data_IF_286322200576
#
_entry.id   IF_286322200576
#
_cell.length_a   1.000
_cell.length_b   1.000
_cell.length_c   1.000
_cell.angle_alpha   90.00
_cell.angle_beta   90.00
_cell.angle_gamma   90.00
#
_symmetry.space_group_name_H-M   'P 1'
#
loop_
_entity.id
_entity.type
_entity.pdbx_description
1 polymer ?
#
# COMPACT_ATOMS: atom_id res chain seq x y z
N UNK A 1 -8.64 -7.42 -20.23
CA UNK A 1 -8.17 -7.38 -18.82
C UNK A 1 -8.70 -7.69 -17.63
N UNK A 2 -9.19 -8.54 -16.92
CA UNK A 2 -9.88 -8.64 -16.04
C UNK A 2 -9.11 -8.31 -14.59
N UNK A 3 -9.47 -7.62 -13.90
CA UNK A 3 -8.71 -7.34 -12.39
C UNK A 3 -8.60 -8.40 -11.11
N UNK A 4 -9.63 -9.48 -11.09
CA UNK A 4 -9.73 -10.56 -10.85
C UNK A 4 -9.05 -11.95 -11.40
N UNK A 5 -8.77 -12.39 -12.47
CA UNK A 5 -7.84 -13.09 -12.96
C UNK A 5 -6.58 -12.55 -12.51
N UNK A 6 -5.88 -11.07 -12.48
CA UNK A 6 -4.53 -11.13 -12.33
C UNK A 6 -4.45 -11.34 -10.27
N UNK A 7 -5.59 -10.79 -9.96
CA UNK A 7 -5.13 -10.87 -8.52
C UNK A 7 -5.14 -11.75 -7.89
N UNK A 8 -5.75 -13.52 -8.55
CA UNK A 8 -5.73 -14.82 -8.76
C UNK A 8 -4.46 -14.91 -8.50
N UNK A 9 -3.42 -14.74 -8.87
CA UNK A 9 -2.41 -15.02 -9.21
C UNK A 9 -1.11 -14.54 -8.00
N UNK A 10 -1.68 -13.11 -8.33
CA UNK A 10 -0.49 -11.52 -7.61
C UNK A 10 -1.00 -12.02 -5.94
N UNK A 11 -1.95 -12.21 -5.71
CA UNK A 11 -2.51 -11.88 -4.60
C UNK A 11 -2.92 -10.89 -3.80
N UNK A 12 -4.17 -10.63 -2.81
CA UNK A 12 -4.70 -9.55 -2.90
C UNK A 12 -4.64 -8.70 -1.44
N UNK A 13 -2.93 -8.78 -0.92
CA UNK A 13 -2.00 -8.26 -0.34
C UNK A 13 -2.10 -6.48 -0.61
N UNK A 14 -2.69 -5.86 0.62
CA UNK A 14 -2.61 -4.42 0.64
C UNK A 14 -1.72 -3.68 1.43
N UNK A 15 -0.57 -2.88 1.33
CA UNK A 15 0.14 -2.79 2.34
C UNK A 15 -0.29 -0.97 2.65
N UNK A 16 -0.51 -0.67 4.35
CA UNK A 16 -0.99 0.33 4.11
C UNK A 16 -0.06 1.18 5.95
N UNK A 17 -0.01 2.60 5.34
CA UNK A 17 0.67 3.54 6.42
C UNK A 17 -0.26 4.17 6.78
N UNK A 18 0.10 4.67 7.69
CA UNK A 18 -0.63 5.91 8.76
C UNK A 18 -0.45 7.38 8.28
N UNK A 19 -1.44 7.98 8.08
CA UNK A 19 -1.41 9.56 7.40
C UNK A 19 -0.83 10.63 8.33
N UNK A 20 -0.28 9.97 9.65
CA UNK A 20 0.38 10.70 10.58
C UNK A 20 1.85 10.13 10.70
N UNK A 21 2.00 9.09 9.95
CA UNK A 21 3.51 8.88 10.06
C UNK A 21 4.35 9.88 8.92
N UNK A 22 5.62 9.34 9.16
CA UNK A 22 7.02 10.13 8.44
C UNK A 22 6.80 9.63 7.23
N UNK A 23 7.59 10.66 6.09
CA UNK A 23 7.76 10.42 4.86
C UNK A 23 9.23 9.19 4.96
N UNK A 24 9.93 9.52 5.76
CA UNK A 24 11.07 8.79 6.01
C UNK A 24 10.45 6.89 6.33
N UNK A 25 9.78 7.02 6.90
CA UNK A 25 9.44 5.48 7.39
C UNK A 25 8.33 5.01 5.72
N UNK A 26 7.91 6.36 5.22
CA UNK A 26 7.01 5.57 4.20
C UNK A 26 8.49 4.96 3.15
N UNK A 27 9.21 6.08 2.60
CA UNK A 27 10.81 5.25 2.28
C UNK A 27 11.00 3.73 2.19
N UNK A 28 11.23 3.93 3.60
CA UNK A 28 11.77 2.71 4.56
C UNK A 28 10.63 1.51 3.91
N UNK A 29 9.73 1.64 4.00
CA UNK A 29 8.37 0.67 3.81
C UNK A 29 8.25 0.37 2.30
N UNK A 30 8.69 1.14 0.87
CA UNK A 30 8.38 1.00 -0.20
C UNK A 30 9.94 0.11 -0.39
N UNK A 31 11.10 0.38 -0.32
CA UNK A 31 12.11 -0.60 -0.06
C UNK A 31 12.21 -1.40 0.43
N UNK A 32 11.99 -2.02 1.77
CA UNK A 32 12.02 -3.37 2.20
C UNK A 32 11.06 -4.03 1.75
N UNK A 33 9.91 -4.15 0.87
CA UNK A 33 9.21 -4.51 0.26
C UNK A 33 8.89 -4.33 -1.24
N UNK A 34 9.93 -3.54 -1.70
CA UNK A 34 10.07 -3.72 -3.03
C UNK A 34 8.43 -3.27 -3.86
N UNK A 35 8.21 -2.67 -3.32
CA UNK A 35 6.63 -1.38 -3.72
C UNK A 35 6.89 -0.45 -4.14
N UNK A 36 6.03 0.26 -5.03
CA UNK A 36 6.30 1.38 -5.68
C UNK A 36 5.06 2.27 -5.40
N UNK A 37 4.23 2.05 -4.44
CA UNK A 37 2.90 2.58 -3.68
C UNK A 37 2.73 2.25 -2.14
N UNK A 38 2.15 2.53 -1.11
CA UNK A 38 1.60 2.43 0.11
C UNK A 38 -0.24 3.65 -0.13
N UNK A 39 -0.87 2.48 0.86
CA UNK A 39 -2.22 3.01 0.35
C UNK A 39 -2.16 3.85 2.00
N UNK A 40 -2.14 5.35 2.37
CA UNK A 40 -3.02 5.80 3.96
C UNK A 40 -4.08 5.73 4.08
N UNK A 41 -3.96 4.92 5.41
CA UNK A 41 -4.89 4.39 6.25
C UNK A 41 -4.93 4.44 7.66
N UNK A 42 -5.66 5.08 8.47
CA UNK A 42 -5.66 4.98 9.96
C UNK A 42 -6.08 3.36 10.27
N UNK A 43 -7.20 2.83 9.62
CA UNK A 43 -7.75 1.53 10.23
C UNK A 43 -7.58 0.50 9.15
N UNK A 44 -6.67 0.81 8.04
CA UNK A 44 -6.49 -0.53 6.91
C UNK A 44 -7.99 -1.07 6.96
N UNK A 45 -9.63 -0.22 6.84
CA UNK A 45 -10.20 0.00 6.23
C UNK A 45 -10.83 0.49 5.29
N UNK A 46 -10.60 1.89 5.58
CA UNK A 46 -11.05 3.35 4.65
C UNK A 46 -9.64 3.94 4.55
N UNK A 47 -9.80 3.66 2.95
CA UNK A 47 -8.84 4.44 2.09
C UNK A 47 -8.88 5.70 2.27
N UNK A 48 -7.70 6.98 2.99
CA UNK A 48 -7.95 8.16 2.75
C UNK A 48 -6.74 8.54 2.29
N UNK A 49 -5.82 7.74 1.54
CA UNK A 49 -4.98 8.25 0.26
C UNK A 49 -3.92 7.67 -0.32
N UNK A 50 -3.00 7.96 -1.01
CA UNK A 50 -2.20 6.96 -1.85
C UNK A 50 -0.52 7.68 -2.04
N UNK A 51 0.39 7.03 -1.54
CA UNK A 51 1.75 8.02 -1.55
C UNK A 51 3.00 6.69 -2.70
N UNK A 52 2.79 7.48 -3.63
CA UNK A 52 3.90 7.00 -4.78
C UNK A 52 5.72 7.64 -5.25
#
# INVERSE_FOLDING_TARGET
>A
MNVETILRTKGRAVTTIRPGETVGTAIEMLVSRNIGALVASEDSEKVEGIIS
#
